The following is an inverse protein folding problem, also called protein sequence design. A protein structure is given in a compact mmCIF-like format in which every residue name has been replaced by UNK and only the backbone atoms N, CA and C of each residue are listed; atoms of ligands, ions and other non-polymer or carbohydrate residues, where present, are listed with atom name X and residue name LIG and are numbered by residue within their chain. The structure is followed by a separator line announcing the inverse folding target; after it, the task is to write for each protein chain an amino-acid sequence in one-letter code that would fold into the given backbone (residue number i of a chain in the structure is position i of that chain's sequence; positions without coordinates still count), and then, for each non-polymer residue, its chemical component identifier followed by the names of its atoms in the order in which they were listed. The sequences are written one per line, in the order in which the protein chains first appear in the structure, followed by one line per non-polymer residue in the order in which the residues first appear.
data_IF_868193447592
#
_entry.id   IF_868193447592
#
_cell.length_a   1.000
_cell.length_b   1.000
_cell.length_c   1.000
_cell.angle_alpha   90.00
_cell.angle_beta   90.00
_cell.angle_gamma   90.00
#
_symmetry.space_group_name_H-M   'P 1'
#
loop_
_entity.id
_entity.type
_entity.pdbx_description
1 polymer ?
#
# COMPACT_ATOMS: atom_id res chain seq x y z
N UNK A 1 27.42 -3.63 10.16
CA UNK A 1 26.71 -2.65 9.66
C UNK A 1 25.56 -1.96 10.34
N UNK A 2 25.73 -0.41 11.08
CA UNK A 2 24.62 -0.24 11.94
C UNK A 2 22.98 -0.36 10.40
N UNK A 3 22.03 -1.02 11.46
CA UNK A 3 20.77 -0.64 10.41
C UNK A 3 19.85 0.45 10.27
N UNK A 4 19.54 0.65 9.28
CA UNK A 4 19.49 2.18 8.83
C UNK A 4 17.67 2.07 10.19
N UNK A 5 17.38 3.03 10.73
CA UNK A 5 16.14 3.45 11.74
C UNK A 5 15.31 3.71 10.82
N UNK A 6 14.19 2.99 11.16
CA UNK A 6 12.54 3.50 10.37
C UNK A 6 11.66 4.03 11.64
N UNK A 7 10.84 4.60 11.57
CA UNK A 7 10.15 5.27 12.66
C UNK A 7 9.02 5.27 12.06
N UNK A 8 7.79 4.02 12.40
CA UNK A 8 6.42 4.47 11.74
C UNK A 8 5.65 4.75 13.00
N UNK A 9 4.94 5.94 12.84
CA UNK A 9 3.81 6.95 13.71
C UNK A 9 2.80 6.75 13.27
N UNK A 10 2.03 5.53 13.92
CA UNK A 10 0.42 5.64 14.07
C UNK A 10 -0.40 6.56 13.50
N UNK A 11 -0.08 7.56 14.68
CA UNK A 11 -0.52 8.83 14.77
C UNK A 11 -0.52 9.79 14.03
N UNK A 12 0.62 9.59 13.54
CA UNK A 12 0.78 10.99 12.03
C UNK A 12 0.24 10.76 10.83
N UNK A 13 0.14 9.03 10.68
CA UNK A 13 -0.42 8.01 9.41
C UNK A 13 -1.97 8.83 9.60
N UNK A 14 -2.55 8.37 10.89
CA UNK A 14 -4.13 8.43 10.82
C UNK A 14 -4.45 10.52 10.98
N UNK A 15 -3.63 11.19 11.60
CA UNK A 15 -3.82 12.60 11.80
C UNK A 15 -3.37 13.51 10.66
N UNK A 16 -2.48 13.22 9.88
CA UNK A 16 -1.55 14.33 8.99
C UNK A 16 -1.49 13.26 7.41
N UNK A 17 -0.75 12.25 7.42
CA UNK A 17 -0.20 11.75 6.42
C UNK A 17 -1.52 11.58 5.59
N UNK A 18 -2.90 11.07 5.64
CA UNK A 18 -4.16 11.27 4.69
C UNK A 18 -4.32 12.65 4.43
N UNK A 19 -4.58 13.59 5.25
CA UNK A 19 -4.89 14.82 4.46
C UNK A 19 -4.20 15.29 3.20
N UNK A 20 -2.57 14.99 3.84
CA UNK A 20 -1.47 15.39 2.80
C UNK A 20 -1.62 14.42 1.61
N UNK A 21 -2.19 13.32 1.63
CA UNK A 21 -2.16 12.37 0.55
C UNK A 21 -3.67 12.87 -0.33
N UNK A 22 -4.78 12.79 0.78
CA UNK A 22 -6.04 13.33 -0.31
C UNK A 22 -6.07 15.03 -0.75
N UNK A 23 -4.82 15.72 -0.40
CA UNK A 23 -4.82 17.06 -0.97
C UNK A 23 -4.03 17.44 -2.52
N UNK A 24 -3.06 15.99 -2.46
CA UNK A 24 -2.51 15.75 -3.22
C UNK A 24 -2.95 15.30 -4.63
N UNK A 25 -4.16 14.34 -4.66
CA UNK A 25 -4.89 13.65 -5.20
C UNK A 25 -5.73 14.93 -5.64
N UNK A 26 -5.89 15.61 -5.22
CA UNK A 26 -6.52 16.77 -5.56
C UNK A 26 -5.93 17.39 -6.99
N UNK A 27 -4.75 17.66 -6.71
CA UNK A 27 -4.49 18.37 -7.63
C UNK A 27 -3.39 17.51 -8.91
N UNK A 28 -3.79 16.23 -8.45
CA UNK A 28 -2.92 15.17 -10.03
C UNK A 28 -3.62 15.14 -11.32
N UNK A 29 -2.95 15.63 -12.41
CA UNK A 29 -3.73 15.18 -13.53
C UNK A 29 -4.91 14.57 -13.81
N UNK A 30 -5.91 14.75 -14.46
CA UNK A 30 -6.72 14.53 -15.06
C UNK A 30 -6.32 12.59 -15.61
N UNK A 31 -5.77 12.25 -15.70
CA UNK A 31 -5.24 11.45 -16.86
C UNK A 31 -4.69 10.37 -15.42
N UNK A 32 -3.32 10.67 -14.32
CA UNK A 32 -3.40 9.83 -13.69
C UNK A 32 -4.25 9.70 -12.52
N UNK A 33 -5.41 10.71 -12.66
CA UNK A 33 -6.63 10.43 -11.55
C UNK A 33 -7.30 9.37 -12.36
N UNK A 34 -7.07 9.18 -13.74
CA UNK A 34 -8.49 8.09 -14.43
C UNK A 34 -7.50 6.58 -14.35
N UNK A 35 -6.16 6.11 -13.58
CA UNK A 35 -5.59 5.46 -13.72
C UNK A 35 -6.15 4.73 -12.59
N UNK A 36 -6.80 5.24 -11.18
CA UNK A 36 -6.79 5.21 -9.80
C UNK A 36 -8.49 5.07 -10.28
N UNK A 37 -8.97 5.56 -10.94
CA UNK A 37 -10.51 5.90 -10.88
C UNK A 37 -11.70 4.54 -12.18
N UNK A 38 -10.60 3.86 -12.72
CA UNK A 38 -10.75 2.99 -13.97
C UNK A 38 -11.53 2.39 -14.09
N UNK A 39 -12.34 1.40 -12.86
CA UNK A 39 -13.23 0.50 -12.81
C UNK A 39 -14.67 0.86 -12.51
N UNK A 40 -15.38 1.65 -13.19
CA UNK A 40 -16.90 1.99 -12.67
C UNK A 40 -17.84 1.18 -12.29
N UNK A 41 -16.98 -0.16 -13.44
CA UNK A 41 -18.22 -1.21 -13.66
C UNK A 41 -17.60 -2.43 -12.29
N UNK A 42 -16.46 -2.19 -11.84
CA UNK A 42 -15.72 -3.45 -10.83
C UNK A 42 -16.34 -3.51 -9.63
N UNK A 43 -16.52 -4.56 -9.25
CA UNK A 43 -17.43 -5.35 -7.95
C UNK A 43 -17.27 -4.06 -7.27
N UNK A 44 -16.54 -3.52 -6.68
CA UNK A 44 -16.88 -2.51 -6.04
C UNK A 44 -17.34 -1.10 -6.06
N UNK A 45 -17.79 -0.75 -7.74
CA UNK A 45 -18.60 0.16 -8.54
C UNK A 45 -18.21 1.59 -6.98
N UNK A 46 -17.89 1.74 -6.56
CA UNK A 46 -17.30 2.78 -5.88
C UNK A 46 -16.08 3.10 -5.22
N UNK A 47 -14.86 3.21 -6.44
CA UNK A 47 -13.82 3.49 -6.52
C UNK A 47 -14.26 5.43 -5.94
N UNK A 48 -14.69 5.52 -5.17
CA UNK A 48 -14.73 7.24 -4.73
C UNK A 48 -13.21 7.29 -4.51
N UNK A 49 -13.10 8.57 -4.57
CA UNK A 49 -11.90 9.73 -4.34
C UNK A 49 -11.38 8.94 -2.80
N UNK A 50 -9.96 8.78 -2.44
CA UNK A 50 -9.23 8.47 -1.71
C UNK A 50 -9.33 9.60 -0.67
N UNK A 51 -10.48 9.50 0.39
CA UNK A 51 -10.87 10.65 1.20
C UNK A 51 -12.38 10.93 1.11
N UNK A 52 -13.15 10.38 -0.28
CA UNK A 52 -14.75 10.48 0.17
C UNK A 52 -15.07 9.15 0.65
N UNK A 53 -15.41 8.92 1.85
CA UNK A 53 -16.74 8.43 2.80
C UNK A 53 -16.62 6.94 1.89
N UNK A 54 -15.72 6.12 2.98
CA UNK A 54 -16.16 4.89 3.23
C UNK A 54 -16.44 5.02 4.74
N UNK A 55 -17.07 5.71 5.67
CA UNK A 55 -18.21 5.60 6.91
C UNK A 55 -17.69 4.47 7.81
N UNK A 56 -17.18 3.90 8.07
CA UNK A 56 -17.02 2.42 8.22
C UNK A 56 -15.87 2.25 9.24
N UNK A 57 -14.69 3.08 8.73
CA UNK A 57 -13.59 2.49 9.27
C UNK A 57 -13.69 2.73 11.11
N UNK A 58 -12.93 2.31 11.82
CA UNK A 58 -13.04 2.47 13.23
C UNK A 58 -12.74 3.27 13.42
N UNK A 59 -12.05 4.23 12.87
CA UNK A 59 -11.53 5.36 13.25
C UNK A 59 -12.33 6.74 12.74
N UNK A 60 -13.33 6.10 11.95
CA UNK A 60 -13.88 7.15 11.56
C UNK A 60 -13.32 7.67 9.75
N UNK A 61 -11.92 7.36 9.50
CA UNK A 61 -11.25 7.74 8.73
C UNK A 61 -12.29 6.89 7.03
N UNK A 62 -11.48 7.34 6.04
CA UNK A 62 -11.70 6.64 4.98
C UNK A 62 -11.09 5.52 4.40
N UNK A 63 -11.41 4.37 4.70
CA UNK A 63 -10.65 3.10 4.63
C UNK A 63 -10.18 3.13 3.46
N UNK A 64 -8.81 3.55 3.04
CA UNK A 64 -8.51 3.24 1.31
C UNK A 64 -6.30 3.45 2.11
N UNK A 65 -5.79 2.41 1.30
CA UNK A 65 -4.42 1.94 1.01
C UNK A 65 -3.87 3.29 0.67
N UNK A 66 -3.87 3.39 -0.33
CA UNK A 66 -3.45 4.57 -1.12
C UNK A 66 -3.01 5.90 -0.21
N UNK A 67 -3.33 6.17 0.55
CA UNK A 67 -2.55 7.39 1.63
C UNK A 67 -1.22 6.80 2.21
N UNK A 68 -1.65 5.35 2.51
CA UNK A 68 -0.53 4.66 3.37
C UNK A 68 0.38 4.09 2.39
N UNK A 69 0.51 3.68 1.64
CA UNK A 69 1.18 3.32 0.29
C UNK A 69 2.12 4.53 -0.23
N UNK A 70 0.99 5.28 -0.71
CA UNK A 70 1.69 7.37 -0.39
C UNK A 70 2.87 7.95 0.86
N UNK A 71 2.57 7.58 2.25
CA UNK A 71 3.62 7.84 3.14
C UNK A 71 4.12 6.94 3.08
N UNK A 72 4.25 5.66 3.01
CA UNK A 72 5.26 4.73 2.92
C UNK A 72 6.56 4.81 2.22
N UNK A 73 6.10 5.16 1.25
CA UNK A 73 6.86 5.57 -0.53
C UNK A 73 8.31 6.84 0.30
N UNK A 74 7.20 7.62 1.31
CA UNK A 74 8.55 9.08 1.66
C UNK A 74 9.62 8.63 2.93
N UNK A 75 9.30 7.26 3.57
CA UNK A 75 10.07 6.97 4.27
C UNK A 75 11.57 7.01 3.88
N UNK A 76 11.82 6.43 2.65
CA UNK A 76 12.94 5.73 1.55
C UNK A 76 12.83 6.77 0.42
N UNK A 77 14.47 7.10 0.11
CA UNK A 77 14.52 7.96 -0.68
C UNK A 77 15.43 6.69 -1.34
N UNK A 78 15.64 7.33 -3.05
CA UNK A 78 16.64 6.37 -3.96
C UNK A 78 16.66 5.07 -3.86
N UNK A 79 15.27 4.51 -4.04
CA UNK A 79 15.25 3.43 -3.34
C UNK A 79 14.63 2.81 -4.86
N UNK A 80 14.48 1.31 -4.92
CA UNK A 80 13.01 0.45 -5.94
C UNK A 80 11.74 0.06 -4.71
N UNK A 81 11.12 0.60 -5.55
CA UNK A 81 9.53 -0.23 -4.91
C UNK A 81 9.38 -1.20 -6.26
N UNK A 82 8.90 -2.91 -5.41
CA UNK A 82 8.44 -3.92 -6.22
C UNK A 82 7.13 -3.75 -5.62
N UNK A 83 5.99 -3.38 -6.79
CA UNK A 83 4.68 -3.77 -6.28
C UNK A 83 4.09 -5.35 -7.27
N UNK A 84 3.67 -6.10 -6.41
CA UNK A 84 2.93 -7.01 -7.20
C UNK A 84 1.64 -7.11 -6.75
N UNK A 85 0.82 -7.04 -7.91
CA UNK A 85 -0.59 -6.77 -7.96
C UNK A 85 -1.01 -5.64 -8.70
N UNK A 86 -0.61 -5.18 -10.07
CA UNK A 86 -0.72 -3.71 -10.14
C UNK A 86 -2.08 -2.87 -10.17
N UNK A 87 -3.25 -4.30 -10.58
CA UNK A 87 -4.52 -3.83 -11.40
C UNK A 87 -4.61 -2.85 -12.39
N UNK A 88 -5.55 -1.76 -11.56
CA UNK A 88 -5.53 -0.90 -12.45
C UNK A 88 -4.40 0.41 -12.10
N UNK A 89 -3.56 0.23 -11.22
CA UNK A 89 -1.95 1.32 -10.95
C UNK A 89 -1.87 2.65 -10.10
N UNK A 90 -3.34 2.48 -9.19
CA UNK A 90 -3.93 3.32 -8.29
C UNK A 90 -2.89 3.21 -7.12
N UNK A 91 -2.41 2.10 -6.33
CA UNK A 91 -1.26 1.78 -5.36
C UNK A 91 0.13 2.33 -6.29
N UNK A 92 0.53 1.67 -7.33
CA UNK A 92 1.74 2.55 -8.09
C UNK A 92 1.72 4.12 -7.94
N UNK A 93 0.67 4.37 -8.88
CA UNK A 93 0.53 6.40 -8.28
C UNK A 93 0.95 6.48 -7.09
N UNK A 94 0.71 6.37 -6.33
CA UNK A 94 0.86 6.83 -4.86
C UNK A 94 1.87 6.50 -4.48
N UNK A 95 2.62 5.66 -4.38
CA UNK A 95 3.77 5.29 -4.18
C UNK A 95 4.93 5.75 -5.02
N UNK A 96 4.76 5.97 -6.15
CA UNK A 96 5.13 7.25 -7.00
C UNK A 96 5.80 8.13 -6.30
N UNK A 97 5.04 8.98 -5.54
CA UNK A 97 4.80 10.55 -5.14
C UNK A 97 6.26 10.88 -4.85
N UNK A 98 6.71 10.71 -4.58
CA UNK A 98 8.54 10.49 -4.02
C UNK A 98 9.21 9.92 -5.26
N UNK A 99 10.32 10.75 -5.94
CA UNK A 99 10.37 10.91 -7.35
C UNK A 99 11.72 10.55 -6.97
N UNK A 100 12.17 10.68 -5.91
CA UNK A 100 13.60 9.71 -5.99
C UNK A 100 13.61 8.28 -5.90
N UNK A 101 12.35 7.92 -5.79
CA UNK A 101 12.14 6.44 -5.91
C UNK A 101 11.69 6.08 -7.64
N UNK A 102 11.64 4.66 -7.89
CA UNK A 102 11.33 4.14 -9.26
C UNK A 102 10.48 3.20 -8.42
N UNK A 103 9.04 3.30 -8.88
CA UNK A 103 8.37 2.16 -8.47
C UNK A 103 8.27 0.87 -9.78
N UNK A 104 8.43 -0.16 -9.55
CA UNK A 104 8.44 -1.32 -10.67
C UNK A 104 7.04 -2.11 -10.07
N UNK A 105 6.12 -2.15 -11.05
CA UNK A 105 4.81 -2.78 -10.57
C UNK A 105 4.31 -3.96 -11.39
N UNK A 106 3.87 -5.04 -11.08
CA UNK A 106 3.44 -6.72 -11.84
C UNK A 106 2.02 -6.78 -11.64
N UNK A 107 1.59 -7.19 -13.06
CA UNK A 107 0.40 -8.04 -12.95
C UNK A 107 0.63 -9.02 -13.76
N UNK A 108 -0.38 -10.23 -13.75
CA UNK A 108 -0.33 -11.33 -14.58
C UNK A 108 -1.08 -10.37 -15.78
N UNK A 109 -1.97 -9.43 -16.16
CA UNK A 109 -2.92 -9.27 -17.16
C UNK A 109 -2.62 -7.65 -17.02
N UNK A 110 -2.43 -7.12 -18.10
CA UNK A 110 -2.67 -6.01 -18.92
C UNK A 110 -3.86 -5.25 -18.26
N UNK A 111 -4.19 -4.57 -17.34
CA UNK A 111 -5.08 -3.99 -16.96
C UNK A 111 -5.25 -2.39 -16.71
N UNK A 112 -3.95 -1.77 -17.17
CA UNK A 112 -3.75 -0.82 -17.19
C UNK A 112 -4.69 -0.08 -18.59
N UNK A 113 -5.65 1.28 -17.85
CA UNK A 113 -6.34 1.42 -19.19
C UNK A 113 -5.56 3.03 -19.67
N UNK A 114 -5.15 3.36 -19.88
CA UNK A 114 -4.40 4.22 -20.51
C UNK A 114 -3.16 5.06 -20.22
N UNK A 115 -2.35 5.85 -20.80
CA UNK A 115 -1.14 6.40 -20.94
C UNK A 115 -0.90 6.46 -19.20
N UNK A 116 0.03 6.37 -18.22
CA UNK A 116 0.34 6.84 -16.78
C UNK A 116 1.87 7.72 -17.48
N UNK A 117 1.39 8.76 -16.85
CA UNK A 117 2.43 10.06 -17.38
C UNK A 117 3.71 10.08 -16.73
N UNK A 118 3.61 9.40 -15.29
CA UNK A 118 4.85 9.15 -13.89
C UNK A 118 5.98 8.51 -14.42
N UNK A 119 6.98 9.40 -14.76
CA UNK A 119 8.36 8.64 -15.54
C UNK A 119 8.95 7.67 -14.91
N UNK A 120 8.72 7.54 -13.19
CA UNK A 120 9.32 7.21 -12.30
C UNK A 120 8.65 5.60 -11.75
N UNK A 121 7.36 5.45 -12.85
CA UNK A 121 6.98 4.49 -12.35
C UNK A 121 6.98 3.45 -14.08
N UNK A 122 7.15 1.86 -13.57
CA UNK A 122 7.60 0.71 -14.84
C UNK A 122 6.48 -0.15 -14.65
N UNK A 123 5.29 0.00 -15.29
CA UNK A 123 4.61 -1.41 -15.82
C UNK A 123 5.26 -2.74 -16.25
N UNK A 124 5.12 -3.55 -15.86
CA UNK A 124 5.07 -4.73 -16.41
C UNK A 124 4.68 -6.04 -16.04
N UNK A 125 4.09 -6.72 -17.37
CA UNK A 125 2.70 -7.79 -17.41
C UNK A 125 3.36 -8.91 -17.47
N UNK A 126 3.25 -10.18 -16.47
CA UNK A 126 4.12 -11.36 -15.98
C UNK A 126 4.31 -11.46 -14.66
N UNK A 127 4.71 -12.74 -14.30
CA UNK A 127 5.15 -13.15 -13.06
C UNK A 127 6.36 -12.59 -12.66
N UNK A 128 6.23 -12.13 -11.75
CA UNK A 128 8.12 -11.51 -11.16
C UNK A 128 8.74 -12.76 -10.92
N UNK A 129 8.40 -13.45 -10.41
CA UNK A 129 9.29 -14.51 -10.05
C UNK A 129 10.52 -15.03 -11.51
N UNK A 130 9.82 -14.93 -12.42
CA UNK A 130 10.18 -15.49 -13.49
C UNK A 130 11.27 -14.10 -14.13
N UNK A 131 11.24 -12.86 -13.78
CA UNK A 131 12.01 -11.99 -14.61
C UNK A 131 13.41 -11.87 -13.95
N UNK A 132 14.56 -12.50 -14.84
CA UNK A 132 15.74 -12.09 -14.78
C UNK A 132 16.31 -10.74 -14.09
N UNK A 133 15.79 -9.50 -14.80
CA UNK A 133 16.09 -8.01 -14.86
C UNK A 133 15.73 -7.75 -13.68
N UNK A 134 15.12 -8.26 -12.89
CA UNK A 134 14.73 -7.51 -11.14
C UNK A 134 16.49 -7.47 -10.29
N UNK A 135 16.63 -6.72 -9.92
CA UNK A 135 17.89 -6.39 -8.68
C UNK A 135 17.06 -6.12 -7.68
N UNK A 136 16.92 -7.42 -6.66
CA UNK A 136 16.42 -7.25 -5.95
C UNK A 136 17.41 -6.95 -4.19
N UNK A 137 18.96 -6.54 -5.23
CA UNK A 137 19.37 -5.75 -4.04
C UNK A 137 19.07 -3.95 -4.34
N UNK A 138 18.49 -3.62 -4.84
CA UNK A 138 18.08 -2.17 -5.03
C UNK A 138 16.66 -2.22 -4.39
N UNK A 139 16.12 -3.17 -4.00
CA UNK A 139 14.63 -3.38 -3.37
C UNK A 139 14.36 -3.18 -1.90
N UNK A 140 13.80 -1.75 -1.57
CA UNK A 140 13.97 -1.25 0.06
C UNK A 140 12.65 -1.94 0.39
N UNK A 141 11.26 -1.64 -0.49
CA UNK A 141 9.98 -1.57 -0.15
C UNK A 141 9.35 -2.41 -1.05
N UNK A 142 8.30 -3.43 -0.42
CA UNK A 142 7.53 -3.97 -1.52
C UNK A 142 5.90 -4.43 -1.28
N UNK A 143 4.95 -4.79 -2.07
CA UNK A 143 3.75 -4.72 -1.85
C UNK A 143 3.37 -6.04 -2.64
N UNK A 144 2.76 -6.77 -1.99
CA UNK A 144 2.16 -7.73 -2.16
C UNK A 144 0.62 -8.07 -2.08
N UNK A 145 0.10 -7.82 -3.19
CA UNK A 145 -1.72 -7.88 -3.10
C UNK A 145 -2.03 -8.49 -4.21
N UNK A 146 -2.24 -9.59 -4.12
CA UNK A 146 -2.78 -10.40 -5.19
C UNK A 146 -3.69 -11.20 -5.01
N UNK A 147 -5.35 -11.33 -5.70
CA UNK A 147 -6.23 -12.12 -5.85
C UNK A 147 -6.15 -13.80 -6.23
N UNK A 148 -6.46 -14.71 -5.20
CA UNK A 148 -7.52 -14.81 -4.64
C UNK A 148 -7.99 -13.99 -3.06
N UNK A 149 -6.49 -13.56 -2.93
CA UNK A 149 -6.07 -13.78 -1.28
C UNK A 149 -6.96 -14.93 -0.19
N UNK A 150 -6.14 -15.74 -0.77
CA UNK A 150 -6.78 -17.26 -0.26
C UNK A 150 -5.29 -18.08 0.66
N UNK A 151 -4.63 -17.50 0.62
CA UNK A 151 -3.34 -17.78 1.36
C UNK A 151 -2.67 -18.94 0.70
N UNK A 152 -2.83 -19.18 -0.86
CA UNK A 152 -2.60 -20.39 -1.35
C UNK A 152 -1.33 -19.54 -2.31
N UNK A 153 -0.96 -18.39 -2.99
CA UNK A 153 -0.18 -17.73 -3.78
C UNK A 153 0.54 -17.13 -2.97
N UNK A 154 0.26 -16.51 -1.60
CA UNK A 154 1.54 -15.91 -1.25
C UNK A 154 2.40 -16.66 -0.39
N UNK A 155 2.42 -17.59 -0.12
CA UNK A 155 3.65 -18.55 0.42
C UNK A 155 4.49 -18.85 -0.40
N UNK A 156 4.59 -19.43 -2.00
CA UNK A 156 5.36 -19.75 -2.92
C UNK A 156 5.82 -18.32 -3.09
N UNK A 157 5.41 -17.07 -3.32
CA UNK A 157 5.82 -15.75 -3.27
C UNK A 157 6.89 -15.35 -1.76
N UNK A 158 6.49 -15.61 -0.36
CA UNK A 158 7.49 -15.20 0.30
C UNK A 158 8.70 -16.32 0.30
N UNK A 159 8.86 -17.76 -0.24
CA UNK A 159 9.70 -18.86 0.07
C UNK A 159 10.65 -18.08 -1.38
N UNK A 160 10.05 -17.67 -2.25
CA UNK A 160 10.76 -17.39 -3.42
C UNK A 160 11.69 -15.66 -2.98
N UNK A 161 10.58 -14.57 -2.59
CA UNK A 161 11.63 -13.69 -1.80
C UNK A 161 12.60 -14.18 -0.74
N UNK A 162 12.73 -15.03 -0.07
CA UNK A 162 13.42 -15.50 1.27
C UNK A 162 14.97 -16.31 0.36
N UNK A 163 14.94 -16.27 -0.57
CA UNK A 163 15.81 -16.78 -1.60
C UNK A 163 16.18 -16.03 -2.22
N UNK A 164 16.25 -14.37 -2.51
CA UNK A 164 16.02 -13.73 -3.66
C UNK A 164 16.60 -12.52 -3.01
N UNK A 165 15.73 -11.48 -2.24
CA UNK A 165 15.79 -10.63 -1.49
C UNK A 165 16.30 -10.46 -0.13
N UNK A 166 17.64 -9.69 0.01
CA UNK A 166 18.44 -9.55 1.28
C UNK A 166 17.15 -8.72 2.29
N UNK A 167 15.98 -8.32 2.20
CA UNK A 167 15.12 -7.91 2.93
C UNK A 167 14.87 -6.38 2.84
N UNK A 168 13.78 -5.90 3.58
CA UNK A 168 13.42 -4.60 3.44
C UNK A 168 11.61 -4.34 4.09
N UNK A 169 11.13 -3.12 4.00
CA UNK A 169 9.40 -3.54 4.00
C UNK A 169 8.59 -4.18 3.15
N UNK A 170 8.07 -5.27 3.40
CA UNK A 170 6.87 -5.90 2.76
C UNK A 170 5.49 -5.44 3.40
N UNK A 171 4.79 -5.19 2.46
CA UNK A 171 3.53 -4.91 2.66
C UNK A 171 2.85 -5.93 2.58
N UNK A 172 1.80 -6.70 2.93
CA UNK A 172 0.81 -8.06 2.71
C UNK A 172 -0.31 -7.35 2.88
N UNK A 173 -1.16 -7.48 1.76
CA UNK A 173 -2.83 -7.05 1.56
C UNK A 173 -3.65 -8.18 1.99
N UNK A 174 -4.64 -7.96 2.64
CA UNK A 174 -5.91 -8.51 3.08
C UNK A 174 -5.24 -10.04 3.97
N UNK A 175 -5.02 -9.33 5.02
CA UNK A 175 -4.53 -10.61 5.93
C UNK A 175 -5.47 -11.62 6.94
N UNK A 176 -6.72 -10.67 7.05
CA UNK A 176 -7.55 -11.59 7.59
C UNK A 176 -9.01 -11.67 6.63
N UNK A 177 -8.21 -11.27 5.09
CA UNK A 177 -9.57 -12.22 4.34
C UNK A 177 -9.56 -13.47 4.47
N UNK A 178 -10.32 -14.16 5.17
CA UNK A 178 -10.58 -15.43 5.63
C UNK A 178 -9.82 -16.60 6.00
N UNK A 179 -10.05 -17.32 6.39
CA UNK A 179 -9.43 -19.04 7.07
C UNK A 179 -7.87 -19.24 6.87
N UNK A 180 -8.10 -19.30 5.46
CA UNK A 180 -6.66 -19.66 4.51
C UNK A 180 -5.26 -18.29 4.57
N UNK A 181 -5.82 -16.72 4.55
CA UNK A 181 -5.03 -15.86 4.57
C UNK A 181 -4.71 -16.03 5.79
N UNK A 182 -5.54 -15.59 6.75
CA UNK A 182 -5.42 -15.98 8.36
C UNK A 182 -4.16 -16.62 8.56
N UNK A 183 -4.25 -18.14 8.17
CA UNK A 183 -3.61 -19.31 8.75
C UNK A 183 -1.97 -18.92 8.03
N UNK A 184 -2.13 -18.50 6.73
CA UNK A 184 -0.91 -18.09 6.27
C UNK A 184 -0.27 -16.75 6.97
N UNK A 185 -1.19 -15.75 7.46
CA UNK A 185 -0.74 -14.65 7.90
C UNK A 185 -0.12 -15.27 9.37
N UNK A 186 -0.47 -15.70 9.99
CA UNK A 186 -0.10 -16.19 11.41
C UNK A 186 1.21 -17.54 11.63
N UNK A 187 0.94 -18.03 10.28
CA UNK A 187 2.32 -18.53 10.12
C UNK A 187 3.40 -17.93 9.81
N UNK A 188 3.35 -17.13 9.81
CA UNK A 188 4.58 -15.90 9.32
C UNK A 188 5.80 -16.40 10.37
N UNK A 189 7.29 -16.79 9.86
CA UNK A 189 8.27 -16.85 10.67
C UNK A 189 8.49 -15.63 11.24
N UNK A 190 7.95 -15.02 12.69
CA UNK A 190 8.05 -14.10 13.51
C UNK A 190 9.61 -14.02 14.37
N UNK A 191 10.17 -14.84 14.28
CA UNK A 191 11.73 -15.13 14.73
C UNK A 191 12.33 -14.43 13.53
N UNK A 192 12.21 -14.98 12.45
CA UNK A 192 13.19 -14.53 11.48
C UNK A 192 12.94 -13.05 10.69
N UNK A 193 11.56 -12.58 11.29
CA UNK A 193 10.74 -11.48 10.46
C UNK A 193 10.27 -10.65 11.47
N UNK A 194 10.18 -9.26 11.53
CA UNK A 194 9.68 -8.44 12.52
C UNK A 194 7.95 -8.25 11.43
N UNK A 195 7.20 -8.69 12.52
CA UNK A 195 5.17 -8.87 11.92
C UNK A 195 4.64 -8.14 12.28
N UNK A 196 4.12 -6.98 11.57
CA UNK A 196 2.97 -6.18 12.75
C UNK A 196 1.88 -6.18 11.60
N UNK A 197 0.81 -6.30 12.42
CA UNK A 197 -0.21 -5.88 12.06
C UNK A 197 -0.96 -4.79 12.10
N UNK A 198 -0.76 -3.85 10.73
CA UNK A 198 -1.05 -2.20 10.91
C UNK A 198 -2.95 -2.30 10.08
N UNK A 199 -3.19 -2.65 10.53
CA UNK A 199 -4.88 -2.61 9.72
C UNK A 199 -5.41 -1.41 9.86
N UNK A 200 -4.98 -1.29 11.04
CA UNK A 200 -5.30 0.43 12.11
C UNK A 200 -5.41 1.74 11.48
N UNK A 201 -4.68 1.38 10.49
CA UNK A 201 -3.71 2.32 9.62
C UNK A 201 -3.49 2.32 7.83
N UNK A 202 -3.46 1.18 7.66
CA UNK A 202 -4.27 -0.06 5.89
C UNK A 202 -5.23 -0.11 6.31
N UNK A 203 -5.40 -1.22 5.06
CA UNK A 203 -6.96 -1.85 4.65
C UNK A 203 -7.91 -2.42 6.53
N UNK A 204 -8.81 -1.38 6.40
CA UNK A 204 -9.38 -1.39 7.82
C UNK A 204 -10.37 -2.88 8.14
N UNK A 205 -10.75 -3.60 6.98
CA UNK A 205 -12.05 -4.46 6.76
C UNK A 205 -10.98 -6.01 6.28
N UNK A 206 -10.12 -6.25 5.79
CA UNK A 206 -9.14 -7.30 5.35
C UNK A 206 -7.67 -7.25 5.95
N UNK A 207 -7.99 -6.07 6.59
CA UNK A 207 -6.30 -6.17 6.96
C UNK A 207 -5.08 -5.87 5.98
N UNK A 208 -4.22 -5.09 6.94
CA UNK A 208 -2.35 -5.02 5.96
C UNK A 208 -1.67 -5.22 7.44
N UNK A 209 -0.66 -5.99 6.39
CA UNK A 209 0.54 -6.74 7.16
C UNK A 209 1.61 -5.69 7.30
N UNK A 210 2.46 -5.67 7.95
CA UNK A 210 3.87 -5.17 7.88
C UNK A 210 4.62 -5.90 8.21
N UNK A 211 5.56 -6.32 7.04
CA UNK A 211 6.55 -7.28 7.70
C UNK A 211 8.11 -6.27 7.44
N UNK A 212 8.67 -6.35 8.28
CA UNK A 212 10.22 -5.98 8.42
C UNK A 212 11.08 -7.47 7.88
N UNK A 213 11.25 -7.33 6.61
CA UNK A 213 11.59 -8.89 6.22
C UNK A 213 13.25 -9.07 6.21
N UNK A 214 13.48 -10.23 7.12
CA UNK A 214 15.04 -10.31 7.44
C UNK A 214 15.43 -9.50 8.79
N UNK A 215 14.15 -8.20 9.45
CA UNK A 215 14.81 -7.78 10.28
C UNK A 215 16.17 -6.63 9.85
N UNK A 216 15.53 -6.76 8.26
CA UNK A 216 16.31 -5.23 7.75
C UNK A 216 16.37 -4.05 8.13
N UNK A 217 15.45 -3.41 8.43
CA UNK A 217 15.51 -2.13 9.73
C UNK A 217 15.52 -2.36 10.83
N UNK A 218 16.07 -1.02 11.30
CA UNK A 218 15.98 -0.88 12.63
C UNK A 218 14.36 -0.40 12.87
N UNK A 219 13.19 -1.17 12.77
CA UNK A 219 12.18 -0.89 12.58
C UNK A 219 11.19 -0.56 14.19
N UNK A 220 11.03 0.65 14.24
CA UNK A 220 10.24 0.71 15.36
C UNK A 220 8.89 1.49 15.26
N UNK A 221 7.71 0.87 15.61
CA UNK A 221 6.17 1.25 15.38
C UNK A 221 5.67 1.92 16.92
N UNK A 222 5.12 2.60 16.62
CA UNK A 222 4.38 3.74 17.47
C UNK A 222 3.00 3.52 17.67
N UNK A 223 2.65 2.85 18.28
CA UNK A 223 0.87 2.98 18.58
C UNK A 223 0.39 4.13 19.26
N UNK A 224 -0.35 4.36 19.16
CA UNK A 224 -1.32 5.25 19.54
C UNK A 224 -2.66 4.92 20.46
N UNK A 225 -3.02 6.18 21.29
CA UNK A 225 -4.29 5.74 22.08
C UNK A 225 -5.45 6.66 21.24
N UNK A 226 -6.57 5.74 21.23
CA UNK A 226 -7.41 6.45 20.08
C UNK A 226 -8.36 7.88 20.98
N UNK A 227 -8.26 8.08 22.36
CA UNK A 227 -8.90 8.82 22.85
C UNK A 227 -8.15 9.92 22.80
N UNK A 228 -6.78 10.17 22.12
CA UNK A 228 -5.89 11.49 22.62
C UNK A 228 -5.77 11.49 20.58
N UNK A 229 -6.11 10.83 19.89
CA UNK A 229 -6.56 11.23 17.98
C UNK A 229 -7.03 12.93 18.07
N UNK A 230 -6.75 14.01 17.78
CA UNK A 230 -7.22 14.76 17.29
C UNK A 230 -8.04 14.75 15.93
N UNK A 231 -9.00 14.10 16.32
CA UNK A 231 -9.93 14.05 14.94
C UNK A 231 -10.47 15.05 14.93
N UNK A 232 -10.41 16.19 13.95
CA UNK A 232 -11.13 17.27 13.16
C UNK A 232 -12.41 16.22 12.64
N UNK A 233 -13.63 16.31 13.66
CA UNK A 233 -14.90 15.96 12.77
C UNK A 233 -15.02 16.94 11.56
N UNK A 234 -14.67 16.21 10.32
CA UNK A 234 -15.45 17.15 9.14
C UNK A 234 -16.51 16.82 9.43
N UNK A 235 -17.40 18.55 9.46
CA UNK A 235 -18.35 18.36 9.12
C UNK A 235 -18.93 17.75 8.24
N UNK A 236 -19.99 17.17 8.33
CA UNK A 236 -20.71 16.69 6.98
C UNK A 236 -20.86 17.63 5.92
N UNK A 237 -20.04 17.79 4.55
CA UNK A 237 -19.88 18.86 3.66
C UNK A 237 -21.67 18.85 3.43
N UNK A 238 -22.29 19.71 3.87
CA UNK A 238 -23.89 20.25 3.17
C UNK A 238 -23.87 19.85 1.87
N UNK A 239 -24.44 19.10 1.29
CA UNK A 239 -24.76 18.59 0.17
C UNK A 239 -26.13 20.11 -0.29
N UNK A 240 -25.04 20.94 -0.26
CA UNK A 240 -26.53 22.28 -1.16
C UNK A 240 -25.03 23.51 -1.56
N UNK A 241 -24.70 23.26 -3.10
CA UNK A 241 -24.60 23.92 -4.35
C UNK A 241 -23.32 22.98 -5.47
N UNK A 242 -24.57 22.50 -5.75
CA UNK A 242 -24.15 22.51 -7.63
C UNK A 242 -25.66 22.92 -7.87
N UNK A 243 -26.05 23.90 -8.15
CA UNK A 243 -26.37 24.77 -8.99
C UNK A 243 -26.09 25.45 -9.85
N UNK A 244 -26.02 25.20 -11.12
CA UNK A 244 -25.63 26.33 -12.46
C UNK A 244 -24.09 25.76 -13.24
#
# INVERSE_FOLDING_TARGET
MKKRKITIDKKYVLEKAYDDFVHMLRYMPSCERQVMYLNPEGPAGNYRLPGIADTEHPSGMPGSDYPFYGYFSTLLDNTTILEIGTCHGGSAVMMSHNKSNKVITYDIYDLIPGPVIRKNIEFRVGNFMEDETINYDEIDLMTLDVDPHDGIQEPPMIEFLEKNWKGGLLFLDDIHNGDGMEKFWYGIDREKHGVYDVSDIGHAYHGTGLINFNRYFDLEVLDYNRDELEVETCDPIHENNCTA
#
